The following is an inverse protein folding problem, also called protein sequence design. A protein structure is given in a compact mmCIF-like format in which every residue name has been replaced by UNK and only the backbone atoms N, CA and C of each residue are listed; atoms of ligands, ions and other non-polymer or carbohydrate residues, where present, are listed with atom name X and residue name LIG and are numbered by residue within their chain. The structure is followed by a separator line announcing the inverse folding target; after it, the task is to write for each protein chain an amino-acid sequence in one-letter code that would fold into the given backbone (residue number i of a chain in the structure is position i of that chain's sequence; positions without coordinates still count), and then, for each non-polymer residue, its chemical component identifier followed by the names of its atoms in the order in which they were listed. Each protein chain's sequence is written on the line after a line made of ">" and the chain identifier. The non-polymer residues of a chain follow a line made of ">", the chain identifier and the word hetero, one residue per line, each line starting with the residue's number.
data_IF_216982327818
#
_entry.id   IF_216982327818
#
_cell.length_a   1.000
_cell.length_b   1.000
_cell.length_c   1.000
_cell.angle_alpha   90.00
_cell.angle_beta   90.00
_cell.angle_gamma   90.00
#
_symmetry.space_group_name_H-M   'P 1'
#
loop_
_entity.id
_entity.type
_entity.pdbx_description
1 polymer ?
#
# COMPACT_ATOMS: atom_id res chain seq x y z
N UNK A 1 -7.12 2.85 16.83
CA UNK A 1 -5.62 2.78 16.91
C UNK A 1 -5.03 2.66 15.59
N UNK A 2 -4.52 3.14 15.40
CA UNK A 2 -3.48 2.78 13.90
C UNK A 2 -2.91 0.70 13.62
N UNK A 3 -3.20 0.04 13.17
CA UNK A 3 -2.80 -1.31 13.28
C UNK A 3 -1.31 -0.93 12.47
N UNK A 4 -0.05 -2.02 12.21
CA UNK A 4 0.45 -2.13 12.08
C UNK A 4 0.48 -3.53 10.36
N UNK A 5 0.94 -3.07 9.17
CA UNK A 5 0.60 -4.30 8.65
C UNK A 5 2.30 -4.23 7.99
N UNK A 6 1.95 -5.39 7.39
CA UNK A 6 3.36 -5.38 6.09
C UNK A 6 2.43 -5.75 4.64
N UNK A 7 3.35 -5.15 3.62
CA UNK A 7 3.04 -5.48 1.80
C UNK A 7 3.70 -6.93 1.50
N UNK A 8 3.19 -8.12 1.23
CA UNK A 8 3.75 -9.09 0.84
C UNK A 8 4.23 -8.64 -0.58
N UNK A 9 4.48 -7.77 -0.78
CA UNK A 9 5.32 -7.65 -2.49
C UNK A 9 6.66 -7.60 -1.63
N UNK A 10 7.10 -6.93 -0.54
CA UNK A 10 8.87 -6.89 -0.12
C UNK A 10 8.81 -8.65 -0.16
N UNK A 11 8.34 -9.32 0.33
CA UNK A 11 8.61 -10.97 0.79
C UNK A 11 8.22 -11.97 -0.68
N UNK A 12 8.05 -10.97 -1.79
CA UNK A 12 7.38 -11.50 -3.05
C UNK A 12 8.60 -13.37 -3.12
N UNK A 13 9.47 -13.20 -3.02
CA UNK A 13 10.50 -14.36 -3.73
C UNK A 13 10.36 -15.13 -2.85
N UNK A 14 10.31 -14.76 -1.35
CA UNK A 14 10.31 -16.01 -0.49
C UNK A 14 8.59 -16.63 -0.38
N UNK A 15 7.60 -15.76 -0.79
CA UNK A 15 6.46 -16.45 -0.86
C UNK A 15 6.55 -17.06 -2.03
N UNK A 16 7.19 -17.50 -3.04
CA UNK A 16 7.06 -18.15 -3.83
C UNK A 16 7.62 -19.11 -3.79
N UNK A 17 8.86 -19.54 -2.68
CA UNK A 17 8.97 -20.60 -2.15
C UNK A 17 8.53 -21.02 -0.74
N UNK A 18 8.12 -20.61 -0.03
CA UNK A 18 7.32 -20.82 1.11
C UNK A 18 6.05 -20.38 1.79
N UNK A 19 4.96 -20.18 0.70
CA UNK A 19 3.70 -19.26 1.04
C UNK A 19 3.43 -18.84 2.39
N UNK A 20 3.34 -20.32 2.98
CA UNK A 20 2.35 -20.15 4.37
C UNK A 20 3.78 -19.85 5.84
N UNK A 21 4.59 -20.64 5.32
CA UNK A 21 5.78 -20.30 6.22
C UNK A 21 6.23 -18.97 6.18
N UNK A 22 6.40 -18.10 5.15
CA UNK A 22 6.16 -16.42 5.03
C UNK A 22 5.31 -15.65 5.85
N UNK A 23 3.72 -16.53 5.87
CA UNK A 23 2.67 -15.91 6.76
C UNK A 23 2.40 -16.03 8.13
N UNK A 24 3.37 -17.30 8.81
CA UNK A 24 3.91 -17.90 9.81
C UNK A 24 4.96 -16.93 10.81
N UNK A 25 6.25 -16.32 9.31
CA UNK A 25 6.98 -15.89 9.99
C UNK A 25 6.67 -14.15 10.61
N UNK A 26 5.65 -13.75 9.23
CA UNK A 26 5.32 -12.29 9.61
C UNK A 26 4.57 -12.43 10.27
N UNK A 27 3.55 -13.17 11.40
CA UNK A 27 3.04 -13.51 12.29
C UNK A 27 3.70 -13.53 13.82
N UNK A 28 4.89 -14.15 13.45
CA UNK A 28 6.38 -13.90 14.62
C UNK A 28 6.61 -12.86 15.09
N UNK A 29 6.67 -12.22 13.89
CA UNK A 29 7.56 -11.14 13.32
C UNK A 29 6.25 -9.98 14.48
N UNK A 30 5.35 -10.05 14.93
CA UNK A 30 3.91 -9.35 15.19
C UNK A 30 3.26 -8.41 14.46
N UNK A 31 3.59 -8.73 13.21
CA UNK A 31 2.40 -7.79 12.18
C UNK A 31 1.08 -8.22 12.45
N UNK A 32 0.06 -6.80 13.10
CA UNK A 32 -1.05 -7.40 12.96
C UNK A 32 -2.22 -8.01 11.85
N UNK A 33 -1.61 -7.15 10.52
CA UNK A 33 -2.48 -7.55 9.37
C UNK A 33 -1.13 -7.64 8.28
N UNK A 34 -1.48 -8.17 6.70
CA UNK A 34 -0.92 -8.21 6.04
C UNK A 34 -2.09 -7.58 4.96
N UNK A 35 -0.72 -7.13 4.10
CA UNK A 35 -1.26 -6.76 2.52
C UNK A 35 -1.20 -7.68 1.59
N UNK A 36 -2.21 -8.11 0.52
CA UNK A 36 -1.86 -9.08 -0.38
C UNK A 36 -1.30 -8.45 -1.87
N UNK A 37 -0.33 -9.22 -2.07
CA UNK A 37 0.23 -8.94 -3.23
C UNK A 37 0.06 -9.94 -4.46
N UNK A 38 -0.98 -10.64 -4.35
CA UNK A 38 -1.46 -12.26 -4.74
C UNK A 38 -1.17 -13.28 -3.97
N UNK A 39 -1.66 -14.31 -4.60
CA UNK A 39 -1.93 -15.70 -3.39
C UNK A 39 -0.91 -16.69 -4.05
N UNK A 40 -0.44 -16.55 -5.15
CA UNK A 40 0.76 -17.53 -5.82
C UNK A 40 0.32 -18.22 -6.36
N UNK A 41 -1.34 -18.53 -6.62
CA UNK A 41 -1.79 -19.64 -7.26
C UNK A 41 -2.59 -20.40 -5.84
N UNK A 42 -2.31 -20.39 -4.74
CA UNK A 42 -3.03 -20.85 -3.23
C UNK A 42 -4.74 -20.57 -3.82
N UNK A 43 -5.28 -21.58 -2.94
CA UNK A 43 -6.76 -21.07 -3.37
C UNK A 43 -7.33 -20.35 -2.07
N UNK A 44 -7.66 -19.48 -2.47
CA UNK A 44 -8.34 -17.68 -1.69
C UNK A 44 -9.04 -18.37 -0.48
N UNK A 45 -9.71 -19.91 -0.61
CA UNK A 45 -10.47 -20.35 0.76
C UNK A 45 -9.17 -20.71 1.33
N UNK A 46 -8.38 -21.80 1.15
CA UNK A 46 -7.35 -21.93 2.29
C UNK A 46 -6.44 -21.37 2.87
N UNK A 47 -6.12 -19.87 1.47
CA UNK A 47 -5.25 -19.01 2.56
C UNK A 47 -5.67 -17.97 3.29
N UNK A 48 -7.56 -17.94 3.31
CA UNK A 48 -8.07 -17.01 4.27
C UNK A 48 -7.94 -17.76 5.36
N UNK A 49 -8.84 -19.20 5.44
CA UNK A 49 -8.49 -19.80 6.67
C UNK A 49 -7.11 -20.32 7.36
N UNK A 50 -5.97 -20.06 6.86
CA UNK A 50 -4.52 -20.28 7.45
C UNK A 50 -4.71 -18.73 8.15
N UNK A 51 -4.75 -17.58 7.17
CA UNK A 51 -4.43 -16.12 7.58
C UNK A 51 -5.55 -16.31 8.87
N UNK A 52 -6.80 -16.41 9.25
CA UNK A 52 -7.13 -16.58 10.26
C UNK A 52 -7.11 -17.45 11.31
N UNK A 53 -6.71 -18.56 11.35
CA UNK A 53 -5.83 -19.32 12.28
C UNK A 53 -4.61 -18.21 12.70
N UNK A 54 -3.70 -17.85 12.27
CA UNK A 54 -2.48 -16.93 12.65
C UNK A 54 -2.74 -15.41 13.55
N UNK A 55 -4.78 -15.52 12.93
CA UNK A 55 -4.95 -13.57 13.75
C UNK A 55 -4.58 -12.66 12.66
N UNK A 56 -4.14 -13.04 11.17
CA UNK A 56 -3.39 -12.08 10.47
C UNK A 56 -4.95 -11.33 9.80
N UNK A 57 -4.94 -10.33 10.07
CA UNK A 57 -5.70 -9.33 9.10
C UNK A 57 -5.26 -8.67 7.94
N UNK A 58 -6.50 -8.63 6.79
CA UNK A 58 -6.23 -8.43 5.72
C UNK A 58 -6.26 -6.69 5.91
N UNK A 59 -5.41 -5.91 5.52
CA UNK A 59 -5.32 -4.52 5.53
C UNK A 59 -5.94 -4.34 4.16
N UNK A 60 -5.16 -4.60 2.95
CA UNK A 60 -6.03 -4.83 1.80
C UNK A 60 -5.31 -5.64 0.98
N UNK A 61 -5.93 -5.26 -0.52
CA UNK A 61 -5.68 -6.52 -1.49
C UNK A 61 -5.12 -5.31 -2.70
N UNK A 62 -3.95 -5.65 -3.20
CA UNK A 62 -3.48 -4.87 -4.73
C UNK A 62 -3.95 -5.76 -5.38
N UNK A 63 -4.51 -5.26 -6.48
CA UNK A 63 -5.61 -5.49 -7.85
C UNK A 63 -5.14 -4.69 -8.62
N UNK A 64 -4.22 -5.00 -9.65
CA UNK A 64 -3.94 -4.25 -11.06
C UNK A 64 -5.19 -3.54 -11.58
N UNK A 65 -4.94 -2.56 -12.61
CA UNK A 65 -6.13 -1.91 -13.60
C UNK A 65 -6.88 -3.33 -14.37
N UNK A 66 -6.05 -3.93 -14.91
CA UNK A 66 -6.40 -4.90 -15.58
C UNK A 66 -7.32 -5.45 -15.30
N UNK A 67 -7.49 -6.32 -13.83
CA UNK A 67 -7.83 -7.17 -13.21
C UNK A 67 -9.48 -6.15 -12.48
N UNK A 68 -9.21 -4.91 -12.37
CA UNK A 68 -10.77 -4.28 -11.98
C UNK A 68 -11.43 -4.46 -13.16
N UNK A 69 -11.06 -3.96 -14.57
CA UNK A 69 -11.33 -3.59 -15.80
C UNK A 69 -12.31 -4.89 -16.07
N UNK A 70 -11.38 -5.79 -16.27
CA UNK A 70 -12.01 -7.49 -16.59
C UNK A 70 -12.53 -8.20 -15.50
N UNK A 71 -12.16 -8.37 -14.34
CA UNK A 71 -12.74 -9.69 -13.13
C UNK A 71 -13.10 -8.54 -11.91
N UNK A 72 -14.00 -7.90 -11.85
CA UNK A 72 -14.09 -7.03 -10.83
C UNK A 72 -14.86 -7.90 -9.92
N UNK A 73 -16.41 -8.86 -10.41
CA UNK A 73 -16.51 -9.48 -9.39
C UNK A 73 -15.56 -10.45 -9.06
N UNK A 74 -14.78 -11.39 -9.66
CA UNK A 74 -13.99 -11.86 -9.36
C UNK A 74 -13.06 -11.73 -7.80
N UNK A 75 -12.73 -9.80 -7.99
CA UNK A 75 -11.94 -9.47 -7.19
C UNK A 75 -12.69 -9.10 -6.14
N UNK A 76 -14.01 -8.59 -6.18
CA UNK A 76 -14.46 -8.46 -5.57
C UNK A 76 -14.89 -9.99 -4.31
N UNK A 77 -15.23 -11.07 -4.91
CA UNK A 77 -15.33 -12.69 -3.82
C UNK A 77 -13.89 -12.48 -3.33
N UNK A 78 -12.57 -12.74 -3.84
CA UNK A 78 -11.43 -12.60 -3.41
C UNK A 78 -11.19 -11.78 -2.03
N UNK A 79 -11.30 -10.57 -2.71
CA UNK A 79 -11.14 -9.51 -1.00
C UNK A 79 -12.40 -10.07 0.39
N UNK A 80 -13.74 -10.20 0.26
CA UNK A 80 -14.53 -10.80 0.94
C UNK A 80 -14.12 -11.85 1.38
N UNK A 81 -13.75 -13.01 0.78
CA UNK A 81 -13.15 -14.37 1.27
C UNK A 81 -11.78 -13.85 1.96
N UNK A 82 -10.88 -13.65 1.58
CA UNK A 82 -9.72 -12.65 2.57
C UNK A 82 -10.22 -11.79 3.79
N UNK A 83 -11.28 -11.24 3.59
CA UNK A 83 -12.03 -10.49 5.05
C UNK A 83 -10.99 -9.41 4.85
N UNK A 84 -10.53 -8.77 3.47
CA UNK A 84 -10.09 -7.46 3.20
C UNK A 84 -11.77 -6.50 3.20
N UNK A 85 -11.09 -5.04 3.36
CA UNK A 85 -12.45 -3.99 3.36
C UNK A 85 -12.06 -3.55 2.36
N UNK A 86 -11.03 -3.26 1.80
CA UNK A 86 -10.48 -2.52 0.99
C UNK A 86 -9.65 -2.99 -0.21
N UNK A 87 -9.61 -2.79 -1.23
CA UNK A 87 -9.03 -2.88 -2.81
C UNK A 87 -8.47 -1.73 -2.87
N UNK A 88 -6.79 -1.97 -3.74
CA UNK A 88 -6.26 -0.75 -3.86
C UNK A 88 -5.50 -1.04 -5.42
N UNK A 89 -5.73 -0.22 -6.71
CA UNK A 89 -5.28 -0.30 -7.72
C UNK A 89 -2.97 0.42 -7.22
N UNK A 90 -2.34 -0.72 -7.54
CA UNK A 90 -1.00 -0.38 -6.79
C UNK A 90 -0.12 0.58 -7.80
N UNK A 91 -0.32 0.52 -8.93
CA UNK A 91 0.24 1.42 -10.23
C UNK A 91 -0.80 1.62 -11.46
N UNK A 92 -0.18 2.07 -12.04
CA UNK A 92 -1.04 1.90 -14.21
C UNK A 92 0.62 1.85 -14.53
N UNK A 93 0.64 0.98 -15.95
CA UNK A 93 1.53 0.85 -16.95
C UNK A 93 1.67 2.13 -17.75
N UNK A 94 3.18 2.39 -17.97
CA UNK A 94 3.88 3.43 -18.63
C UNK A 94 3.18 3.90 -20.13
N UNK A 95 2.09 3.14 -20.50
CA UNK A 95 1.44 3.07 -21.28
C UNK A 95 0.16 4.65 -21.76
N UNK A 96 0.09 4.80 -19.85
CA UNK A 96 -0.69 5.64 -19.03
C UNK A 96 -0.09 7.21 -18.70
N UNK A 97 1.31 6.95 -18.60
CA UNK A 97 2.01 8.20 -18.37
C UNK A 97 2.07 9.19 -19.31
N UNK A 98 0.59 10.06 -19.31
CA UNK A 98 0.62 11.51 -20.09
C UNK A 98 -0.96 11.46 -19.38
N UNK A 99 -0.89 12.71 -19.93
CA UNK A 99 -2.00 13.51 -19.06
C UNK A 99 -3.85 13.33 -19.60
N UNK A 100 -3.69 12.31 -21.15
CA UNK A 100 -4.81 12.51 -21.45
C UNK A 100 -4.83 10.83 -21.32
N UNK A 101 -3.77 9.85 -20.67
CA UNK A 101 -3.49 8.65 -20.08
C UNK A 101 -4.29 8.82 -18.48
N UNK A 102 -3.87 9.37 -17.81
CA UNK A 102 -4.67 9.79 -16.67
C UNK A 102 -5.85 10.21 -16.52
N UNK A 103 -6.29 10.63 -17.23
CA UNK A 103 -7.79 11.11 -17.65
C UNK A 103 -8.42 9.65 -17.51
N UNK A 104 -7.75 9.43 -19.01
CA UNK A 104 -8.88 8.04 -18.98
C UNK A 104 -8.71 6.72 -17.59
N UNK A 105 -7.25 6.75 -17.17
CA UNK A 105 -6.99 6.12 -15.52
C UNK A 105 -8.46 6.54 -14.97
N UNK A 106 -8.90 7.93 -14.60
CA UNK A 106 -9.50 8.17 -13.59
C UNK A 106 -10.96 7.81 -13.35
N UNK A 107 -10.93 7.57 -15.05
CA UNK A 107 -12.80 7.33 -15.16
C UNK A 107 -12.42 6.14 -15.10
N UNK A 108 -11.38 5.07 -15.00
CA UNK A 108 -11.95 3.45 -15.29
C UNK A 108 -11.25 3.23 -13.38
N UNK A 109 -11.02 4.13 -12.88
CA UNK A 109 -10.96 3.97 -11.66
C UNK A 109 -12.06 4.09 -10.72
N UNK A 110 -12.89 5.87 -11.46
CA UNK A 110 -14.00 5.68 -10.32
C UNK A 110 -14.85 4.81 -10.80
N UNK A 111 -15.15 4.30 -11.83
CA UNK A 111 -15.77 3.06 -12.08
C UNK A 111 -15.74 2.23 -11.24
N UNK A 112 -14.81 1.31 -10.93
CA UNK A 112 -14.14 0.65 -10.08
C UNK A 112 -14.57 0.65 -8.79
N UNK A 113 -14.24 1.85 -8.17
CA UNK A 113 -14.36 2.40 -6.75
C UNK A 113 -15.83 2.37 -6.47
N UNK A 114 -17.08 2.47 -8.08
CA UNK A 114 -18.59 2.63 -7.51
C UNK A 114 -18.99 1.41 -7.27
N UNK A 115 -18.26 0.20 -7.97
CA UNK A 115 -18.83 -1.08 -8.11
C UNK A 115 -18.24 -1.72 -7.06
N UNK A 116 -16.98 -1.43 -6.42
CA UNK A 116 -16.51 -2.23 -5.21
C UNK A 116 -16.89 -1.53 -4.23
N UNK A 117 -17.71 0.03 -3.72
CA UNK A 117 -18.86 0.38 -3.07
C UNK A 117 -19.91 -0.35 -3.15
N UNK A 118 -20.46 -0.67 -3.95
CA UNK A 118 -21.57 -1.01 -4.35
C UNK A 118 -21.71 -2.46 -3.62
N UNK A 119 -20.77 -2.78 -3.41
CA UNK A 119 -20.36 -4.35 -2.52
C UNK A 119 -19.88 -3.96 -1.46
N UNK A 120 -19.63 -3.26 -0.65
CA UNK A 120 -19.53 -2.96 0.64
C UNK A 120 -17.86 -3.11 0.91
N UNK A 121 -17.09 -2.97 -0.31
CA UNK A 121 -15.50 -2.28 -0.04
C UNK A 121 -14.90 -0.94 -0.31
N UNK A 122 -14.26 -0.19 0.23
CA UNK A 122 -13.64 0.46 -0.02
C UNK A 122 -12.27 0.55 -1.26
N UNK A 123 -12.22 2.00 -1.81
CA UNK A 123 -11.18 2.09 -2.79
C UNK A 123 -10.17 2.93 -2.54
N UNK A 124 -8.82 2.50 -2.99
CA UNK A 124 -8.03 3.31 -2.43
C UNK A 124 -6.64 3.16 -4.04
N UNK A 125 -5.75 4.48 -4.31
CA UNK A 125 -4.86 4.40 -5.12
C UNK A 125 -3.77 4.73 -4.23
N UNK A 126 -2.70 3.47 -5.20
CA UNK A 126 -1.44 3.33 -4.57
C UNK A 126 -0.63 4.10 -5.52
N UNK A 127 0.86 5.02 -5.06
CA UNK A 127 1.54 5.62 -6.21
C UNK A 127 3.42 5.80 -6.11
N UNK A 128 3.75 5.93 -7.26
CA UNK A 128 4.66 6.06 -7.46
C UNK A 128 5.52 7.43 -7.97
N UNK A 129 6.84 7.76 -8.05
CA UNK A 129 7.33 9.03 -8.48
C UNK A 129 6.69 9.34 -9.95
N UNK A 130 6.69 8.88 -10.99
CA UNK A 130 6.01 9.20 -11.95
C UNK A 130 4.54 9.31 -12.00
N UNK A 131 4.13 9.66 -11.13
CA UNK A 131 2.44 10.53 -11.12
C UNK A 131 2.45 11.34 -10.36
N UNK A 132 3.75 12.01 -9.68
CA UNK A 132 4.48 13.02 -9.64
C UNK A 132 5.05 13.77 -10.26
N UNK A 133 5.46 13.02 -11.57
CA UNK A 133 6.19 13.61 -12.26
C UNK A 133 5.29 14.38 -14.06
N UNK A 134 4.29 13.43 -14.10
CA UNK A 134 3.56 14.75 -14.54
C UNK A 134 2.39 15.30 -14.71
N UNK A 135 2.18 16.51 -15.28
CA UNK A 135 1.25 17.50 -14.78
C UNK A 135 -0.23 17.43 -15.36
N UNK A 136 -1.30 16.99 -15.23
CA UNK A 136 -2.81 16.91 -15.68
C UNK A 136 -3.46 18.33 -15.07
N UNK A 137 -3.90 19.05 -15.93
CA UNK A 137 -4.79 20.55 -15.37
C UNK A 137 -3.95 21.25 -14.27
N UNK A 138 -2.96 21.71 -14.36
CA UNK A 138 -2.64 21.98 -13.40
C UNK A 138 -1.90 21.84 -11.84
N UNK A 139 -1.77 20.65 -12.14
CA UNK A 139 -1.61 19.54 -10.89
C UNK A 139 -0.98 18.14 -10.89
N UNK A 140 -0.32 17.76 -9.92
CA UNK A 140 0.34 16.47 -10.73
C UNK A 140 -0.81 15.26 -10.79
N UNK A 141 -0.55 14.12 -11.53
CA UNK A 141 -1.88 13.07 -11.62
C UNK A 141 -2.10 12.64 -10.64
N UNK A 142 -1.03 12.35 -9.35
CA UNK A 142 -1.08 11.91 -8.58
C UNK A 142 -2.73 12.63 -8.03
N UNK A 143 -2.63 14.01 -7.36
CA UNK A 143 -3.18 15.07 -7.00
C UNK A 143 -4.77 14.60 -8.19
N UNK A 144 -4.84 14.76 -9.40
CA UNK A 144 -5.78 14.39 -10.11
C UNK A 144 -6.26 13.32 -9.62
N UNK A 145 -5.42 11.94 -9.98
CA UNK A 145 -7.00 10.70 -9.70
C UNK A 145 -6.92 10.79 -8.33
N UNK A 146 -6.28 11.29 -7.19
CA UNK A 146 -7.14 11.22 -5.95
C UNK A 146 -8.28 12.36 -5.50
N UNK A 147 -8.00 13.25 -6.75
CA UNK A 147 -9.88 13.84 -6.65
C UNK A 147 -10.79 13.31 -7.59
N UNK A 148 -10.37 12.00 -7.74
CA UNK A 148 -11.50 11.16 -8.19
C UNK A 148 -12.73 10.77 -7.65
N UNK A 149 -13.92 10.72 -7.81
CA UNK A 149 -15.18 9.99 -6.72
C UNK A 149 -14.76 8.81 -6.44
N UNK A 150 -14.89 8.49 -4.78
CA UNK A 150 -15.19 7.32 -4.30
C UNK A 150 -13.18 6.45 -4.39
N UNK A 151 -11.94 7.29 -4.53
CA UNK A 151 -11.02 7.13 -4.38
C UNK A 151 -10.45 7.74 -3.37
N UNK A 152 -9.78 7.01 -2.44
CA UNK A 152 -9.05 7.32 -1.19
C UNK A 152 -7.69 7.03 -1.58
N UNK A 153 -6.90 7.69 -0.48
CA UNK A 153 -5.42 7.44 -0.84
C UNK A 153 -4.61 6.38 -0.12
N UNK A 154 -4.00 5.81 -0.96
CA UNK A 154 -2.95 4.96 0.07
C UNK A 154 -1.25 5.54 -0.70
N UNK A 155 -0.77 6.57 0.62
CA UNK A 155 0.46 7.06 0.02
C UNK A 155 1.85 6.52 0.39
N UNK A 156 2.41 6.68 -0.21
CA UNK A 156 4.02 5.88 -0.17
C UNK A 156 4.75 7.43 0.36
N UNK A 157 5.26 7.46 1.35
CA UNK A 157 6.67 8.48 1.87
C UNK A 157 7.48 8.56 1.18
N UNK A 158 8.46 7.07 0.73
CA UNK A 158 9.43 7.16 -0.07
C UNK A 158 8.96 8.01 -1.18
N UNK A 159 8.35 7.28 -1.97
CA UNK A 159 7.68 7.53 -3.62
C UNK A 159 7.33 8.95 -3.44
N UNK A 160 6.73 9.65 -2.47
CA UNK A 160 6.54 11.09 -2.39
C UNK A 160 7.69 12.14 -2.16
N UNK A 161 8.67 11.37 -1.29
CA UNK A 161 9.90 12.08 -1.33
C UNK A 161 10.66 11.44 -2.56
N UNK A 162 10.98 10.34 -3.41
CA UNK A 162 11.09 10.39 -4.76
C UNK A 162 11.16 11.60 -5.67
N UNK A 163 9.73 11.56 -5.58
CA UNK A 163 9.22 12.63 -6.43
C UNK A 163 9.60 13.68 -6.10
N UNK A 164 10.31 14.18 -5.46
CA UNK A 164 10.39 15.74 -4.81
C UNK A 164 9.02 16.36 -3.65
N UNK A 165 8.66 15.61 -3.33
CA UNK A 165 7.65 15.80 -2.46
C UNK A 165 8.23 15.68 -1.03
N UNK A 166 7.92 16.93 -0.02
CA UNK A 166 7.83 16.61 1.03
C UNK A 166 6.67 15.77 1.37
N UNK A 167 6.86 14.84 2.15
CA UNK A 167 5.73 13.67 2.77
C UNK A 167 4.42 14.75 3.71
N UNK A 168 5.31 15.27 4.59
CA UNK A 168 4.32 15.56 5.83
C UNK A 168 3.37 16.74 5.28
N UNK A 169 3.76 17.54 4.10
CA UNK A 169 3.23 18.74 3.64
C UNK A 169 2.11 18.13 2.50
N UNK A 170 2.67 17.41 1.56
CA UNK A 170 2.27 16.67 0.90
C UNK A 170 0.83 15.83 1.52
N UNK A 171 0.82 15.68 2.41
CA UNK A 171 -0.32 14.59 3.18
C UNK A 171 -0.94 15.49 3.53
N UNK A 172 -1.04 16.91 3.88
CA UNK A 172 -1.75 18.20 4.86
C UNK A 172 -3.60 18.12 3.85
N UNK A 173 -3.39 18.20 2.86
CA UNK A 173 -4.60 18.51 2.13
C UNK A 173 -5.68 17.23 2.23
N UNK A 174 -4.91 16.09 2.53
CA UNK A 174 -6.17 14.37 2.48
C UNK A 174 -6.19 14.12 4.17
N UNK A 175 -6.33 15.12 4.89
CA UNK A 175 -6.45 14.60 6.51
C UNK A 175 -8.35 14.07 5.94
N UNK A 176 -8.14 12.82 6.80
CA UNK A 176 -9.67 11.75 6.64
C UNK A 176 -9.45 10.86 5.40
N UNK A 177 -8.68 10.82 4.70
CA UNK A 177 -8.66 10.49 2.87
C UNK A 177 -7.15 9.35 2.46
N UNK A 178 -5.94 9.51 3.68
CA UNK A 178 -5.21 8.19 3.93
C UNK A 178 -5.72 7.71 4.84
N UNK A 179 -6.64 5.78 4.64
CA UNK A 179 -6.84 4.83 5.40
C UNK A 179 -5.80 4.17 5.55
N UNK A 180 -4.26 4.13 4.60
CA UNK A 180 -3.45 3.53 3.84
C UNK A 180 -2.33 4.16 3.86
N UNK A 181 -1.03 3.94 4.57
CA UNK A 181 0.12 4.66 4.50
C UNK A 181 1.83 3.73 4.44
N UNK A 182 2.02 3.39 2.91
CA UNK A 182 3.19 2.60 3.02
C UNK A 182 4.37 3.56 3.88
N UNK A 183 4.88 3.35 4.93
CA UNK A 183 5.63 3.52 5.97
C UNK A 183 6.91 2.73 5.51
N UNK A 184 7.87 3.36 3.71
CA UNK A 184 8.98 3.08 3.23
C UNK A 184 10.05 4.23 3.66
N UNK A 185 11.29 3.88 4.00
CA UNK A 185 12.34 4.92 4.28
C UNK A 185 13.22 4.68 3.04
N UNK A 186 14.03 6.17 2.72
CA UNK A 186 14.77 6.45 1.58
C UNK A 186 16.06 6.40 2.48
N UNK A 187 17.27 6.23 2.00
CA UNK A 187 18.59 5.93 2.21
C UNK A 187 19.14 7.43 2.25
N UNK A 188 19.78 7.53 3.18
CA UNK A 188 20.90 8.88 3.27
C UNK A 188 21.96 9.52 2.28
N UNK A 189 22.09 8.82 1.02
CA UNK A 189 22.81 8.61 0.51
C UNK A 189 22.71 9.52 -0.85
N UNK A 190 22.89 9.82 -2.05
CA UNK A 190 22.89 10.04 -3.44
C UNK A 190 22.30 9.28 -3.97
N UNK A 191 22.23 7.50 -3.79
CA UNK A 191 21.64 6.86 -4.54
C UNK A 191 19.92 6.86 -4.12
N UNK A 192 19.36 7.13 -2.98
CA UNK A 192 18.47 7.47 -2.36
C UNK A 192 17.60 6.02 -2.68
N UNK A 193 18.53 5.08 -2.44
CA UNK A 193 18.35 3.37 -2.57
C UNK A 193 16.83 3.32 -1.10
N UNK A 194 16.29 1.89 -1.18
CA UNK A 194 14.98 1.81 0.19
C UNK A 194 15.87 1.51 1.15
N UNK A 195 15.68 1.45 2.37
CA UNK A 195 16.04 1.48 3.55
C UNK A 195 14.56 0.73 4.32
N UNK A 196 15.48 0.34 5.44
CA UNK A 196 14.43 -0.35 6.61
C UNK A 196 13.82 0.97 7.56
N UNK A 197 12.43 0.90 7.86
CA UNK A 197 12.01 2.52 8.48
C UNK A 197 12.91 2.49 10.11
N UNK A 198 13.28 3.69 9.70
CA UNK A 198 13.77 4.50 10.51
C UNK A 198 15.44 4.38 10.69
N UNK A 199 15.51 4.26 9.65
CA UNK A 199 17.47 4.12 9.18
C UNK A 199 17.84 4.58 8.50
N UNK A 200 16.88 5.38 7.15
CA UNK A 200 17.00 6.10 6.36
C UNK A 200 16.67 7.93 6.94
N UNK A 201 16.09 8.69 5.74
CA UNK A 201 16.19 9.79 5.88
C UNK A 201 14.68 10.91 5.73
N UNK A 202 14.03 9.90 6.23
CA UNK A 202 12.72 9.89 6.16
C UNK A 202 12.21 10.67 7.83
N UNK A 203 12.05 11.74 8.25
CA UNK A 203 11.61 12.11 9.33
C UNK A 203 9.89 11.51 9.80
N UNK A 204 10.17 10.07 10.56
CA UNK A 204 8.37 9.66 10.31
C UNK A 204 7.69 10.18 11.46
N UNK A 205 8.36 10.57 12.55
CA UNK A 205 7.42 11.13 13.90
C UNK A 205 6.70 11.60 13.50
N UNK A 206 6.27 12.85 12.86
CA UNK A 206 5.21 14.00 12.77
C UNK A 206 3.92 13.26 11.39
N UNK A 207 4.99 12.54 10.81
CA UNK A 207 3.85 11.89 9.63
C UNK A 207 3.01 10.82 10.50
N UNK A 208 3.52 10.13 11.36
CA UNK A 208 2.82 8.85 12.11
C UNK A 208 2.19 9.93 12.95
N UNK A 209 2.51 10.55 13.59
CA UNK A 209 1.59 11.37 14.57
C UNK A 209 0.10 12.10 13.67
N UNK A 210 0.46 13.04 12.55
CA UNK A 210 -0.44 13.20 11.64
C UNK A 210 -1.57 11.85 11.25
N UNK A 211 -1.44 10.94 10.96
CA UNK A 211 -1.87 9.81 10.12
C UNK A 211 -2.86 9.35 11.20
N UNK A 212 -2.18 9.10 12.82
CA UNK A 212 -2.90 8.79 13.51
C UNK A 212 -4.25 9.96 14.31
N UNK A 213 -3.52 11.21 14.03
CA UNK A 213 -4.93 11.92 13.95
C UNK A 213 -5.74 12.19 12.94
N UNK A 214 -5.56 11.77 11.85
CA UNK A 214 -6.04 11.95 10.70
C UNK A 214 -6.87 10.77 10.43
N UNK A 215 -6.49 9.25 11.13
CA UNK A 215 -7.82 8.54 11.13
C UNK A 215 -7.27 7.89 10.35
N UNK A 216 -6.07 7.32 9.72
CA UNK A 216 -5.13 6.08 9.09
C UNK A 216 -5.26 4.62 9.54
N UNK A 217 -5.92 3.99 9.31
CA UNK A 217 -6.18 2.37 9.36
C UNK A 217 -4.39 1.92 9.68
N UNK A 218 -3.47 1.81 8.69
CA UNK A 218 -2.70 0.41 8.85
C UNK A 218 -1.65 1.72 8.60
N UNK A 219 -0.61 1.74 8.95
CA UNK A 219 0.54 2.03 8.52
C UNK A 219 1.40 0.42 7.91
N UNK A 220 1.87 0.38 6.94
CA UNK A 220 2.31 -0.96 5.98
C UNK A 220 3.66 -0.43 6.03
N UNK A 221 4.18 -1.52 6.61
CA UNK A 221 5.79 -1.74 5.91
C UNK A 221 5.94 -2.37 4.57
N UNK A 222 6.77 -1.77 3.83
CA UNK A 222 7.07 -2.27 2.29
C UNK A 222 8.72 -1.64 1.97
N UNK A 223 9.10 -2.47 1.71
CA UNK A 223 10.50 -2.08 0.48
C UNK A 223 10.68 -3.45 -0.34
N UNK A 224 10.84 -2.49 -1.96
CA UNK A 224 10.76 -3.13 -3.29
C UNK A 224 12.07 -3.87 -3.34
N UNK A 225 13.56 -3.60 -3.02
CA UNK A 225 14.35 -4.15 -2.66
C UNK A 225 15.00 -3.90 -1.24
N UNK A 226 15.61 -5.18 -1.10
CA UNK A 226 15.56 -5.58 0.38
C UNK A 226 18.03 -5.67 0.12
N UNK A 227 18.85 -5.22 0.74
CA UNK A 227 19.75 -5.03 0.64
C UNK A 227 20.09 -7.01 0.79
N UNK A 228 19.73 -7.45 1.60
CA UNK A 228 19.61 -8.81 1.86
C UNK A 228 18.49 -10.01 1.87
N UNK A 229 18.15 -10.47 2.99
CA UNK A 229 16.94 -11.31 3.40
C UNK A 229 15.95 -10.29 3.86
N UNK A 230 14.96 -10.72 3.05
CA UNK A 230 13.64 -9.61 2.76
C UNK A 230 12.56 -10.01 4.68
N UNK A 231 12.80 -11.09 5.16
CA UNK A 231 12.35 -11.13 6.45
C UNK A 231 12.83 -10.59 7.78
N UNK A 232 14.30 -10.37 7.78
CA UNK A 232 15.70 -9.03 8.07
C UNK A 232 15.25 -7.85 8.06
N UNK A 233 14.74 -7.25 6.55
CA UNK A 233 14.40 -5.85 6.98
C UNK A 233 13.28 -5.62 7.03
N UNK A 234 12.20 -6.74 6.63
CA UNK A 234 11.01 -6.07 7.55
C UNK A 234 10.90 -6.40 9.07
N UNK A 235 11.36 -7.51 9.86
CA UNK A 235 11.95 -7.09 11.05
C UNK A 235 12.06 -6.08 11.77
N UNK A 236 13.16 -5.67 11.05
CA UNK A 236 14.07 -4.19 11.40
C UNK A 236 13.09 -3.40 11.43
N UNK A 237 11.99 -3.11 10.54
CA UNK A 237 11.79 -2.10 9.92
C UNK A 237 10.29 -2.27 11.27
N UNK A 238 9.28 -3.30 11.53
CA UNK A 238 8.70 -3.09 12.86
C UNK A 238 9.14 -2.88 13.97
N UNK A 239 10.45 -3.23 14.37
CA UNK A 239 10.64 -3.34 15.50
C UNK A 239 11.19 -1.52 15.36
N UNK A 240 11.66 -0.61 14.29
CA UNK A 240 12.02 0.52 14.86
C UNK A 240 10.53 0.91 14.72
N UNK A 241 9.17 1.40 13.65
CA UNK A 241 7.80 1.39 13.92
C UNK A 241 7.23 1.61 15.20
N UNK A 242 7.60 0.07 15.77
CA UNK A 242 6.62 0.24 16.90
C UNK A 242 7.69 1.15 18.01
N UNK A 243 9.14 1.39 18.00
CA UNK A 243 9.26 2.52 18.57
C UNK A 243 9.13 3.46 18.45
N UNK A 244 8.84 3.76 17.51
CA UNK A 244 8.29 5.54 16.82
C UNK A 244 6.91 5.86 16.90
N UNK A 245 5.92 4.43 17.04
CA UNK A 245 4.52 4.66 17.66
C UNK A 245 4.43 4.58 19.16
N UNK A 246 5.87 4.02 20.16
CA UNK A 246 5.90 4.21 21.33
C UNK A 246 4.67 2.52 21.63
N UNK A 247 4.99 1.82 20.99
CA UNK A 247 4.24 0.32 21.24
C UNK A 247 4.78 -0.79 21.49
#
# INVERSE_FOLDING_TARGET
>A
MTGIAVQLYTLRNEMEQDFYGVLEKVKELGFEAVEWAGLYGHPVAEVAAFAGKLGLKSAALHVSLDRLNGEIEAVIAEAHALGATRVVCPYVDQKYHSPDGYRAVRKELEAAAKTLSAAGLAFSYHHHDFELATEVDGRSALEYLLDGDGISAELDLYWLKKGGRDPLAFLQPYAGRVPLMHVKDMSDDAAQSFAEVGTGSIDFAPILAWGQAGGTEWFIVEQDVCPGNALDSVAISIANLRKLLNK
#
